data_IF_766010655916
#
_entry.id   IF_766010655916
#
_cell.length_a   1.000
_cell.length_b   1.000
_cell.length_c   1.000
_cell.angle_alpha   90.00
_cell.angle_beta   90.00
_cell.angle_gamma   90.00
#
_symmetry.space_group_name_H-M   'P 1'
#
loop_
_entity.id
_entity.type
_entity.pdbx_description
1 polymer ?
#
# COMPACT_ATOMS: atom_id res chain seq x y z
N UNK A 1 -48.08 -18.27 35.31
CA UNK A 1 -47.50 -16.94 35.21
C UNK A 1 -46.06 -16.57 34.86
N UNK A 2 -45.71 -16.67 34.09
CA UNK A 2 -44.74 -15.48 33.30
C UNK A 2 -43.51 -16.49 32.65
N UNK A 3 -42.34 -17.05 31.67
CA UNK A 3 -42.15 -16.04 30.89
C UNK A 3 -41.61 -16.92 30.19
N UNK A 4 -41.62 -16.88 28.77
CA UNK A 4 -40.87 -18.11 27.66
C UNK A 4 -40.06 -16.57 27.10
N UNK A 5 -38.37 -16.79 27.15
CA UNK A 5 -38.16 -15.96 26.28
C UNK A 5 -36.00 -16.42 26.45
N UNK A 6 -35.30 -16.89 24.77
CA UNK A 6 -34.17 -16.51 24.78
C UNK A 6 -33.36 -17.99 24.52
N UNK A 7 -33.84 -18.85 23.87
CA UNK A 7 -32.99 -19.87 23.60
C UNK A 7 -32.85 -19.17 22.23
N UNK A 8 -31.86 -18.78 21.91
CA UNK A 8 -31.29 -18.43 20.36
C UNK A 8 -30.31 -16.94 20.34
N UNK A 9 -28.96 -17.52 19.86
CA UNK A 9 -28.05 -16.39 19.58
C UNK A 9 -27.12 -15.92 20.39
N UNK A 10 -25.83 -17.05 20.47
CA UNK A 10 -24.77 -16.51 20.72
C UNK A 10 -23.27 -16.83 19.89
N UNK A 11 -23.74 -16.80 18.45
CA UNK A 11 -22.71 -16.69 17.39
C UNK A 11 -22.80 -15.33 17.83
N UNK A 12 -21.30 -14.29 17.27
CA UNK A 12 -21.15 -13.15 17.04
C UNK A 12 -20.93 -12.17 18.66
N UNK A 13 -19.93 -12.92 19.40
CA UNK A 13 -19.28 -11.39 19.77
C UNK A 13 -17.92 -11.51 20.11
N UNK A 14 -17.12 -11.69 18.95
CA UNK A 14 -15.45 -11.54 19.24
C UNK A 14 -15.26 -10.28 19.58
N UNK A 15 -15.68 -10.09 20.46
CA UNK A 15 -15.26 -9.05 21.75
C UNK A 15 -14.03 -9.62 22.34
N UNK A 16 -12.43 -8.88 21.53
CA UNK A 16 -11.62 -8.08 22.29
C UNK A 16 -11.50 -8.45 23.61
N UNK A 17 -10.84 -9.53 24.11
CA UNK A 17 -10.62 -9.92 25.38
C UNK A 17 -9.03 -9.37 25.79
N UNK A 18 -9.10 -7.91 25.69
CA UNK A 18 -7.89 -6.94 26.37
C UNK A 18 -7.94 -7.47 27.96
N UNK A 19 -6.83 -8.48 28.10
CA UNK A 19 -6.23 -8.63 29.35
C UNK A 19 -5.37 -7.51 29.07
N UNK A 20 -5.90 -6.87 30.62
CA UNK A 20 -5.39 -5.97 31.18
C UNK A 20 -4.24 -6.22 31.84
N UNK A 21 -2.81 -6.05 31.22
CA UNK A 21 -2.06 -6.49 31.81
C UNK A 21 -1.46 -4.91 32.99
N UNK A 22 -1.88 -5.06 33.85
CA UNK A 22 -1.00 -4.14 34.92
C UNK A 22 0.64 -4.06 34.81
N UNK A 23 1.28 -2.89 33.79
CA UNK A 23 2.65 -3.14 33.77
C UNK A 23 3.72 -2.65 35.07
N UNK A 24 4.53 -3.46 35.82
CA UNK A 24 5.59 -2.54 36.21
C UNK A 24 6.55 -2.37 34.88
N UNK A 25 7.54 -0.98 35.38
CA UNK A 25 8.11 -0.63 34.62
C UNK A 25 9.39 -2.03 34.07
N UNK A 26 9.22 -2.52 33.18
CA UNK A 26 10.40 -3.37 32.63
C UNK A 26 11.61 -2.81 31.35
N UNK A 27 12.92 -3.23 31.52
CA UNK A 27 14.35 -3.11 31.30
C UNK A 27 13.86 -3.34 29.92
N UNK A 28 14.85 -2.60 29.27
CA UNK A 28 14.80 -2.48 27.78
C UNK A 28 14.50 -3.52 26.47
N UNK A 29 15.19 -4.62 26.96
CA UNK A 29 15.16 -5.69 26.40
C UNK A 29 13.66 -6.42 26.53
N UNK A 30 12.63 -6.37 27.12
CA UNK A 30 11.33 -7.00 27.18
C UNK A 30 10.00 -6.46 26.47
N UNK A 31 10.52 -5.00 26.17
CA UNK A 31 9.03 -4.14 25.19
C UNK A 31 9.49 -4.95 24.02
N UNK A 32 10.81 -5.36 23.53
CA UNK A 32 10.43 -5.57 22.04
C UNK A 32 9.48 -7.11 22.04
N UNK A 33 10.32 -7.88 22.87
CA UNK A 33 9.35 -9.06 23.16
C UNK A 33 8.26 -9.06 23.00
N UNK A 34 7.26 -8.06 23.55
CA UNK A 34 6.01 -7.85 23.81
C UNK A 34 5.36 -7.23 22.74
N UNK A 35 5.84 -6.31 21.73
CA UNK A 35 5.54 -5.47 20.94
C UNK A 35 5.54 -6.34 19.83
N UNK A 36 6.68 -7.34 19.21
CA UNK A 36 6.14 -8.76 18.58
C UNK A 36 5.09 -9.33 19.20
N UNK A 37 4.79 -9.88 19.52
CA UNK A 37 3.66 -10.68 19.59
C UNK A 37 2.30 -9.89 20.08
N UNK A 38 2.45 -8.47 20.43
CA UNK A 38 0.71 -7.91 19.83
C UNK A 38 1.05 -7.59 18.38
N UNK A 39 2.04 -6.89 17.79
CA UNK A 39 1.49 -6.96 15.82
C UNK A 39 1.31 -8.96 15.50
N UNK A 40 1.72 -9.52 15.92
CA UNK A 40 1.27 -11.03 15.67
C UNK A 40 -0.08 -11.32 15.69
N UNK A 41 -0.66 -10.86 17.17
CA UNK A 41 -2.06 -11.18 17.68
C UNK A 41 -2.82 -10.20 16.49
N UNK A 42 -2.57 -9.04 16.41
CA UNK A 42 -3.12 -7.91 15.03
C UNK A 42 -2.87 -8.50 13.45
N UNK A 43 -2.44 -9.09 13.22
CA UNK A 43 -1.94 -9.97 11.97
C UNK A 43 -1.08 -8.97 11.30
N UNK A 44 -0.45 -7.84 12.01
CA UNK A 44 0.24 -6.96 11.16
C UNK A 44 1.71 -6.84 10.41
N UNK A 45 1.82 -7.85 9.80
CA UNK A 45 2.91 -8.10 8.77
C UNK A 45 4.29 -6.79 9.35
N UNK A 46 3.93 -5.31 8.59
CA UNK A 46 4.73 -4.47 8.90
C UNK A 46 4.75 -4.11 10.40
N UNK A 47 4.09 -4.45 11.10
CA UNK A 47 4.66 -4.46 12.49
C UNK A 47 5.42 -5.65 13.24
N UNK A 48 5.66 -6.21 12.76
CA UNK A 48 6.80 -7.23 12.83
C UNK A 48 7.88 -7.41 12.17
N UNK A 49 7.58 -6.66 11.39
CA UNK A 49 9.04 -6.15 10.41
C UNK A 49 9.78 -5.32 11.58
N UNK A 50 8.96 -4.08 11.72
CA UNK A 50 9.83 -3.05 12.52
C UNK A 50 10.40 -3.67 13.92
N UNK A 51 9.85 -4.44 14.30
CA UNK A 51 9.93 -5.26 15.85
C UNK A 51 11.44 -5.86 15.96
N UNK A 52 11.31 -6.69 14.77
CA UNK A 52 12.45 -7.66 14.28
C UNK A 52 13.72 -6.52 14.04
N UNK A 53 13.36 -5.69 13.04
CA UNK A 53 14.69 -4.42 12.85
C UNK A 53 15.16 -3.56 14.48
N UNK A 54 14.04 -3.63 15.16
CA UNK A 54 14.35 -2.73 16.34
C UNK A 54 15.04 -3.76 17.59
N UNK A 55 15.22 -5.56 17.32
CA UNK A 55 15.98 -6.55 17.97
C UNK A 55 15.52 -7.40 18.54
N UNK A 56 13.90 -7.54 18.36
CA UNK A 56 13.02 -8.74 18.57
C UNK A 56 13.34 -10.18 17.70
N UNK A 57 13.42 -11.18 18.75
CA UNK A 57 13.86 -12.53 18.15
C UNK A 57 12.24 -13.33 17.60
N UNK A 58 11.81 -13.96 16.47
CA UNK A 58 10.85 -14.18 16.20
C UNK A 58 10.56 -15.31 16.73
N UNK A 59 11.45 -16.10 16.89
CA UNK A 59 11.22 -17.83 17.66
C UNK A 59 11.44 -17.48 19.31
N UNK A 60 11.53 -16.51 20.08
CA UNK A 60 11.48 -16.14 21.41
C UNK A 60 10.09 -16.74 21.87
N UNK A 61 9.54 -17.71 22.67
CA UNK A 61 8.32 -17.93 23.50
C UNK A 61 8.64 -16.84 24.63
N UNK A 62 7.11 -17.05 24.66
CA UNK A 62 6.54 -16.24 26.07
C UNK A 62 6.24 -16.85 27.25
N UNK A 63 5.99 -16.92 28.53
CA UNK A 63 6.14 -17.29 29.48
C UNK A 63 5.50 -18.31 29.87
N UNK A 64 4.05 -18.94 28.13
CA UNK A 64 2.98 -19.90 28.23
C UNK A 64 4.21 -21.17 27.08
N UNK A 65 5.37 -20.64 26.98
CA UNK A 65 5.93 -21.38 25.73
C UNK A 65 5.28 -21.05 24.15
N UNK A 66 4.86 -19.99 24.19
CA UNK A 66 4.02 -19.90 22.93
C UNK A 66 5.00 -18.72 22.10
N UNK A 67 5.31 -18.91 20.69
CA UNK A 67 5.98 -18.30 19.95
C UNK A 67 5.21 -16.96 19.37
N UNK A 68 5.95 -16.04 18.64
CA UNK A 68 4.54 -15.25 18.20
C UNK A 68 3.87 -15.73 17.39
N UNK A 69 4.60 -16.24 15.83
CA UNK A 69 3.72 -17.13 15.26
C UNK A 69 2.69 -18.04 15.79
N UNK A 70 2.81 -19.12 16.88
CA UNK A 70 1.75 -19.67 17.90
C UNK A 70 0.52 -18.34 17.96
N UNK A 71 0.59 -17.01 18.23
CA UNK A 71 -0.11 -16.28 18.86
C UNK A 71 -0.75 -15.72 17.34
N UNK A 72 -0.35 -15.70 16.65
CA UNK A 72 -0.75 -15.26 14.79
C UNK A 72 -1.55 -16.63 15.00
N UNK A 73 -1.72 -17.49 14.59
CA UNK A 73 -2.59 -19.36 14.22
C UNK A 73 -3.59 -18.88 15.15
N UNK A 74 -3.34 -18.89 16.83
CA UNK A 74 -4.65 -18.33 17.54
C UNK A 74 -5.67 -17.17 17.33
N UNK A 75 -5.17 -16.05 16.42
CA UNK A 75 -6.10 -14.93 15.83
C UNK A 75 -6.49 -15.19 14.83
N UNK A 76 -6.34 -16.35 13.81
CA UNK A 76 -6.91 -16.60 12.37
C UNK A 76 -5.66 -16.20 11.59
N UNK A 77 -4.69 -15.44 12.03
CA UNK A 77 -3.75 -14.93 10.87
C UNK A 77 -2.13 -15.83 10.54
N UNK A 78 -3.00 -16.71 9.49
CA UNK A 78 -2.36 -18.15 9.39
C UNK A 78 -0.75 -17.40 8.46
N UNK A 79 -1.28 -16.51 7.38
CA UNK A 79 -0.67 -15.48 6.50
C UNK A 79 0.68 -15.42 7.01
N UNK A 80 -0.07 -13.93 8.64
CA UNK A 80 1.64 -14.04 9.46
C UNK A 80 2.47 -14.59 10.25
N UNK A 81 1.41 -16.17 10.39
CA UNK A 81 2.56 -16.87 11.69
C UNK A 81 3.19 -17.62 10.21
N UNK A 82 2.86 -18.02 9.00
CA UNK A 82 3.54 -18.68 7.83
C UNK A 82 5.03 -17.52 7.41
N UNK A 83 4.40 -16.49 7.56
CA UNK A 83 5.29 -15.47 7.40
C UNK A 83 6.42 -15.70 8.61
N UNK A 84 6.46 -15.35 9.90
CA UNK A 84 7.53 -16.20 11.15
C UNK A 84 7.87 -17.01 10.66
N UNK A 85 7.13 -17.95 10.42
CA UNK A 85 8.13 -19.48 10.79
C UNK A 85 9.02 -19.35 9.12
N UNK A 86 8.69 -18.33 8.35
CA UNK A 86 9.95 -18.29 7.50
C UNK A 86 11.05 -17.82 7.77
N UNK A 87 11.29 -17.22 8.94
CA UNK A 87 12.55 -16.39 9.47
C UNK A 87 13.33 -17.34 10.20
N UNK A 88 14.18 -17.19 10.02
CA UNK A 88 15.59 -17.76 10.76
C UNK A 88 16.30 -16.67 11.37
N UNK A 89 17.40 -17.24 12.10
CA UNK A 89 18.86 -16.44 12.69
C UNK A 89 19.37 -16.74 12.74
N UNK A 90 20.19 -16.60 12.08
CA UNK A 90 21.98 -16.87 12.36
C UNK A 90 22.91 -15.78 12.30
N UNK A 91 23.62 -16.47 13.49
CA UNK A 91 25.21 -15.89 14.04
C UNK A 91 25.72 -16.18 13.43
N UNK A 92 26.24 -14.94 12.83
CA UNK A 92 28.30 -15.33 12.44
C UNK A 92 29.32 -15.53 13.02
N UNK A 93 30.28 -15.50 13.02
CA UNK A 93 31.95 -15.64 13.63
C UNK A 93 32.12 -14.40 13.52
N UNK A 94 31.93 -13.20 13.08
CA UNK A 94 32.24 -11.74 13.09
C UNK A 94 30.92 -11.23 14.08
N UNK A 95 30.36 -12.05 14.68
CA UNK A 95 29.71 -11.70 15.75
C UNK A 95 28.47 -10.55 14.96
N UNK A 96 28.03 -10.58 13.37
CA UNK A 96 26.88 -9.99 12.93
C UNK A 96 25.65 -10.98 13.16
N UNK A 97 24.73 -10.52 13.40
CA UNK A 97 23.45 -11.25 13.43
C UNK A 97 22.22 -11.46 12.16
N UNK A 98 22.13 -12.33 11.49
CA UNK A 98 20.96 -12.31 10.57
C UNK A 98 19.86 -12.56 11.42
N UNK A 99 18.35 -12.10 10.68
CA UNK A 99 17.38 -12.50 11.07
C UNK A 99 16.19 -12.32 10.23
N UNK A 100 16.03 -13.32 9.06
CA UNK A 100 15.25 -13.21 7.77
C UNK A 100 15.10 -14.71 6.88
N UNK A 101 14.61 -14.56 5.86
CA UNK A 101 14.22 -15.53 5.07
C UNK A 101 15.28 -16.22 4.73
N UNK A 102 15.41 -17.45 4.22
CA UNK A 102 16.25 -18.48 3.60
C UNK A 102 15.81 -18.99 2.41
N UNK A 103 16.73 -18.71 1.48
CA UNK A 103 16.58 -20.32 0.30
C UNK A 103 17.86 -21.31 0.50
N UNK A 104 17.83 -22.20 1.22
CA UNK A 104 19.07 -23.10 1.29
C UNK A 104 19.79 -23.06 2.02
N UNK A 105 21.07 -22.40 2.13
CA UNK A 105 21.89 -22.54 3.11
C UNK A 105 22.21 -20.63 2.56
N UNK A 106 21.51 -19.93 2.06
CA UNK A 106 21.78 -18.38 1.77
C UNK A 106 20.43 -17.18 2.09
N UNK A 107 20.83 -16.35 2.51
CA UNK A 107 19.71 -15.10 2.77
C UNK A 107 19.11 -14.89 1.53
N UNK A 108 17.83 -14.96 1.20
CA UNK A 108 16.57 -14.62 0.63
C UNK A 108 15.54 -14.17 1.03
N UNK A 109 14.93 -13.22 0.13
CA UNK A 109 13.84 -12.80 0.50
C UNK A 109 14.23 -11.56 1.28
N UNK A 110 13.42 -11.42 2.18
CA UNK A 110 13.35 -10.29 3.48
C UNK A 110 14.12 -10.54 4.72
N UNK A 111 14.92 -9.81 5.40
CA UNK A 111 15.52 -10.02 6.47
C UNK A 111 16.06 -8.93 6.75
N UNK A 112 16.93 -8.88 8.41
CA UNK A 112 17.82 -7.74 8.91
C UNK A 112 19.39 -8.42 9.27
N UNK A 113 20.23 -7.80 8.70
CA UNK A 113 21.23 -7.95 8.86
C UNK A 113 22.11 -6.78 9.29
N UNK A 114 22.46 -7.10 11.15
CA UNK A 114 22.82 -6.04 12.47
C UNK A 114 24.42 -6.88 12.03
N UNK A 115 24.88 -5.68 11.66
CA UNK A 115 26.85 -5.77 11.59
C UNK A 115 27.25 -5.64 13.00
N UNK A 116 28.41 -6.46 13.83
CA UNK A 116 29.12 -6.22 14.45
C UNK A 116 29.26 -4.88 15.03
N UNK A 117 29.73 -3.80 13.98
CA UNK A 117 29.51 -2.75 14.57
C UNK A 117 28.67 -1.79 14.92
N UNK A 118 27.83 -2.25 15.20
CA UNK A 118 26.21 -1.81 15.53
C UNK A 118 25.29 -1.06 14.14
N UNK A 119 26.31 -1.07 12.99
CA UNK A 119 24.99 -1.08 11.48
C UNK A 119 24.21 -1.88 10.86
N UNK A 120 23.17 -1.41 10.65
CA UNK A 120 22.23 -2.64 10.17
C UNK A 120 21.53 -2.06 8.61
N UNK A 121 21.19 -3.53 8.08
CA UNK A 121 20.68 -3.74 6.63
C UNK A 121 19.40 -4.05 7.39
N UNK A 122 18.22 -3.55 6.26
CA UNK A 122 16.30 -4.23 6.53
C UNK A 122 16.15 -4.06 5.45
N UNK A 123 15.83 -5.11 4.39
CA UNK A 123 15.60 -5.33 3.16
C UNK A 123 15.37 -6.76 2.42
N UNK A 124 15.35 -6.24 1.45
CA UNK A 124 15.09 -7.43 0.67
C UNK A 124 16.89 -8.06 0.64
N UNK A 125 16.81 -9.66 0.21
CA UNK A 125 18.06 -9.89 0.17
C UNK A 125 17.78 -11.13 -0.93
N UNK A 126 19.36 -11.34 -2.26
CA UNK A 126 19.21 -12.23 -3.20
C UNK A 126 20.26 -13.00 -3.07
N UNK A 127 20.60 -14.47 -2.89
CA UNK A 127 21.89 -14.95 -2.80
C UNK A 127 23.31 -14.65 -2.07
N UNK A 128 22.33 -14.10 -0.72
CA UNK A 128 23.34 -13.70 0.43
C UNK A 128 24.10 -12.12 0.41
N UNK A 129 23.16 -11.67 -0.90
CA UNK A 129 23.68 -9.92 -1.14
C UNK A 129 22.48 -9.39 -0.43
N UNK A 130 22.65 -8.11 0.11
CA UNK A 130 21.51 -7.13 0.06
C UNK A 130 21.25 -6.47 -1.60
N UNK A 131 19.79 -6.70 -2.05
CA UNK A 131 19.19 -6.21 -3.47
C UNK A 131 17.85 -6.25 -2.99
N UNK A 132 17.52 -5.22 -4.06
CA UNK A 132 16.09 -4.59 -4.38
C UNK A 132 16.24 -3.14 -2.90
N UNK A 133 14.95 -2.90 -2.95
CA UNK A 133 14.29 -1.67 -1.56
C UNK A 133 14.69 -2.17 -0.32
N UNK A 134 15.52 -1.36 0.68
CA UNK A 134 15.90 -1.59 1.60
C UNK A 134 16.16 -0.26 2.68
N UNK A 135 17.21 -0.54 3.88
CA UNK A 135 17.50 0.64 4.44
C UNK A 135 18.56 0.13 5.54
N UNK A 136 19.61 1.07 5.45
CA UNK A 136 20.84 0.52 6.13
C UNK A 136 20.66 1.89 7.39
N UNK A 137 20.84 1.51 8.62
CA UNK A 137 21.19 2.70 9.54
C UNK A 137 22.51 2.33 9.86
N UNK A 138 22.98 3.41 9.71
CA UNK A 138 24.59 3.57 10.30
C UNK A 138 24.50 3.37 11.78
N UNK A 139 25.50 3.35 12.55
CA UNK A 139 25.56 3.16 13.98
C UNK A 139 25.78 3.95 14.96
N UNK A 140 25.62 5.54 14.20
CA UNK A 140 25.84 7.12 14.50
C UNK A 140 24.69 7.36 14.19
N UNK A 141 23.44 6.49 14.01
CA UNK A 141 21.83 7.13 13.65
C UNK A 141 21.33 7.74 12.09
N UNK A 142 22.65 7.65 11.49
CA UNK A 142 22.00 8.25 10.24
C UNK A 142 21.36 6.77 9.49
N UNK A 143 20.06 7.18 8.24
CA UNK A 143 19.97 6.13 7.63
C UNK A 143 20.08 6.41 6.44
N UNK A 144 20.32 5.57 5.40
CA UNK A 144 19.82 5.32 3.94
C UNK A 144 18.84 4.87 3.55
N UNK A 145 17.95 5.49 2.95
CA UNK A 145 16.52 4.41 2.10
C UNK A 145 16.79 4.29 0.84
N UNK A 146 16.91 3.19 0.00
CA UNK A 146 16.98 2.79 -1.34
C UNK A 146 17.02 1.91 -2.06
N UNK A 147 17.36 1.69 -3.13
CA UNK A 147 17.78 0.54 -3.70
C UNK A 147 19.21 0.09 -3.69
N UNK A 148 19.03 -1.37 -2.92
CA UNK A 148 20.39 -1.98 -3.13
C UNK A 148 20.62 -2.94 -4.37
N UNK A 149 21.76 -2.71 -4.37
CA UNK A 149 22.73 -4.45 -5.48
C UNK A 149 23.83 -4.44 -5.05
N UNK A 150 23.89 -6.16 -5.31
CA UNK A 150 25.24 -6.14 -4.51
C UNK A 150 25.82 -5.88 -3.43
N UNK A 151 25.00 -5.38 -2.41
CA UNK A 151 25.66 -4.66 -1.27
C UNK A 151 25.85 -3.51 -1.11
N UNK A 152 26.00 -2.77 -2.59
CA UNK A 152 26.16 -1.18 -2.43
C UNK A 152 24.50 -0.36 -2.30
N UNK A 153 24.86 0.86 -2.35
CA UNK A 153 23.72 1.67 -2.30
C UNK A 153 23.51 2.56 -3.65
N UNK A 154 22.50 2.04 -4.04
CA UNK A 154 22.10 2.65 -5.26
C UNK A 154 20.92 3.75 -5.52
N UNK A 155 20.77 5.07 -5.93
CA UNK A 155 20.62 6.27 -6.21
C UNK A 155 19.77 7.18 -4.71
N UNK A 156 19.39 7.96 -4.92
CA UNK A 156 18.98 9.40 -3.72
C UNK A 156 18.55 8.49 -2.78
N UNK A 157 19.58 8.67 -1.34
CA UNK A 157 18.75 8.85 -0.62
C UNK A 157 17.03 9.24 -0.22
N UNK A 158 15.82 8.22 0.56
CA UNK A 158 14.93 8.71 0.63
C UNK A 158 14.52 9.01 1.84
N UNK A 159 15.09 9.98 2.57
CA UNK A 159 14.80 10.38 3.82
C UNK A 159 13.29 10.40 4.70
N UNK A 160 12.98 9.47 5.10
CA UNK A 160 11.70 9.65 6.60
C UNK A 160 11.81 8.77 7.27
N UNK A 161 11.57 9.43 8.55
CA UNK A 161 11.53 8.26 9.33
C UNK A 161 10.40 6.95 9.47
N UNK A 162 10.67 5.98 10.41
CA UNK A 162 9.68 4.95 10.56
C UNK A 162 8.14 5.75 11.04
N UNK A 163 8.56 6.61 12.03
CA UNK A 163 7.47 7.05 12.66
C UNK A 163 6.76 8.21 11.74
N UNK A 164 7.04 8.36 10.44
CA UNK A 164 6.45 8.89 9.35
C UNK A 164 5.90 8.70 8.87
N UNK A 165 5.50 7.34 8.35
CA UNK A 165 4.83 6.20 7.73
C UNK A 165 3.74 6.54 7.79
N UNK A 166 2.92 7.09 8.63
CA UNK A 166 1.91 7.23 9.02
C UNK A 166 1.18 8.65 9.57
N UNK A 167 2.11 9.45 9.27
CA UNK A 167 1.83 10.49 9.60
C UNK A 167 0.93 11.40 8.59
N UNK A 168 0.59 12.73 9.10
CA UNK A 168 -0.22 13.50 7.92
C UNK A 168 0.76 14.97 7.94
N UNK A 169 0.59 15.81 6.80
CA UNK A 169 1.11 16.98 6.99
C UNK A 169 0.22 17.68 7.47
N UNK A 170 0.61 19.07 6.97
CA UNK A 170 -0.75 20.39 7.61
C UNK A 170 -2.05 20.40 6.78
N UNK A 171 -1.77 20.01 6.02
CA UNK A 171 -3.13 19.89 4.63
C UNK A 171 -3.75 18.21 5.28
N UNK A 172 -3.29 17.38 5.67
CA UNK A 172 -3.95 16.18 5.95
C UNK A 172 -3.41 15.48 4.40
N UNK A 173 -2.70 15.32 3.94
CA UNK A 173 -1.53 14.33 3.19
C UNK A 173 -0.39 13.57 3.85
N UNK A 174 -0.98 12.44 3.48
CA UNK A 174 -0.30 11.63 3.85
C UNK A 174 1.42 11.31 3.06
N UNK A 175 2.31 10.67 3.84
CA UNK A 175 4.03 10.59 3.01
C UNK A 175 4.21 9.64 1.64
N UNK A 176 2.98 8.68 1.52
CA UNK A 176 2.59 8.30 0.55
C UNK A 176 2.00 9.01 -0.77
N UNK A 177 0.89 9.80 0.01
CA UNK A 177 0.72 10.21 -1.09
C UNK A 177 0.99 11.78 -1.48
N UNK A 178 2.30 12.55 -1.30
CA UNK A 178 3.22 13.61 -1.11
C UNK A 178 4.07 12.47 -2.37
N UNK A 179 4.53 11.63 -1.87
CA UNK A 179 5.46 10.93 -3.06
C UNK A 179 5.22 10.40 -3.98
N UNK A 180 3.76 10.41 -4.06
CA UNK A 180 3.32 10.01 -5.21
C UNK A 180 2.78 11.52 -6.29
N UNK A 181 2.35 12.15 -5.27
CA UNK A 181 2.73 13.60 -5.72
C UNK A 181 3.82 14.18 -6.71
N UNK A 182 5.02 13.77 -6.75
CA UNK A 182 6.03 13.84 -6.31
C UNK A 182 6.92 13.05 -7.54
N UNK A 183 6.12 12.07 -8.26
CA UNK A 183 6.36 10.93 -9.12
C UNK A 183 7.65 10.02 -8.56
N UNK A 184 8.11 10.33 -7.40
CA UNK A 184 8.99 9.65 -6.72
C UNK A 184 8.85 7.80 -6.02
N UNK A 185 9.10 6.93 -7.02
CA UNK A 185 8.40 5.70 -7.50
C UNK A 185 9.00 4.86 -5.98
N UNK A 186 10.23 5.31 -6.06
CA UNK A 186 11.15 4.58 -5.06
C UNK A 186 11.08 4.73 -3.61
N UNK A 187 10.05 6.12 -3.28
CA UNK A 187 9.77 6.67 -2.02
C UNK A 187 8.28 5.98 -2.18
N UNK A 188 7.39 5.83 -2.68
CA UNK A 188 6.20 5.09 -2.87
C UNK A 188 6.33 3.56 -2.93
N UNK A 189 7.33 2.80 -3.11
CA UNK A 189 7.55 1.60 -3.15
C UNK A 189 7.79 1.28 -1.76
N UNK A 190 8.58 2.19 -0.62
CA UNK A 190 9.46 1.93 0.42
C UNK A 190 8.23 2.20 1.31
N UNK A 191 7.69 3.10 0.99
CA UNK A 191 6.77 3.53 2.25
C UNK A 191 5.16 2.58 2.29
N UNK A 192 4.76 1.65 0.93
CA UNK A 192 4.04 0.45 0.75
C UNK A 192 4.62 -0.42 1.64
N UNK A 193 5.78 -0.99 1.09
CA UNK A 193 6.93 -2.00 2.11
C UNK A 193 7.11 -1.88 3.52
N UNK A 194 6.63 -0.90 4.17
CA UNK A 194 6.36 -0.35 5.54
C UNK A 194 4.82 -0.11 5.73
N UNK A 195 4.06 -0.65 5.49
CA UNK A 195 2.50 -0.15 5.34
C UNK A 195 1.49 0.48 5.54
N UNK A 196 2.69 1.61 4.76
CA UNK A 196 1.54 3.07 4.73
C UNK A 196 0.32 2.10 3.67
N UNK A 197 -0.73 2.73 4.41
CA UNK A 197 -2.36 2.41 3.55
C UNK A 197 -2.56 2.85 2.59
N UNK A 198 -2.35 1.98 1.44
CA UNK A 198 -2.73 3.06 -0.43
C UNK A 198 -3.69 3.52 -0.44
N UNK A 199 -5.20 3.24 0.59
CA UNK A 199 -6.60 3.93 0.17
C UNK A 199 -6.38 5.22 0.98
N UNK A 200 -5.02 5.45 1.69
CA UNK A 200 -5.34 7.11 2.39
C UNK A 200 -5.52 8.01 1.98
N UNK A 201 -6.42 8.73 1.86
CA UNK A 201 -6.66 9.65 1.48
C UNK A 201 -6.15 11.56 2.08
N UNK A 202 -5.97 12.50 1.27
CA UNK A 202 -5.82 13.84 1.62
C UNK A 202 -7.38 14.28 1.86
N UNK A 203 -7.06 15.60 2.42
CA UNK A 203 -8.16 16.46 2.59
C UNK A 203 -9.42 16.48 1.34
N UNK A 204 -9.09 16.23 0.48
CA UNK A 204 -10.15 16.37 -1.08
C UNK A 204 -10.54 14.52 -1.03
N UNK A 205 -10.76 14.27 -0.67
CA UNK A 205 -10.79 12.17 -0.07
C UNK A 205 -9.89 11.69 -1.63
N UNK A 206 -8.99 12.52 -1.99
CA UNK A 206 -8.03 11.96 -3.46
C UNK A 206 -6.70 11.21 -3.01
N UNK A 207 -7.05 10.05 -3.11
CA UNK A 207 -5.75 8.63 -2.71
C UNK A 207 -4.52 9.14 -3.64
N UNK A 208 -3.45 8.51 -3.20
CA UNK A 208 -2.17 8.56 -4.13
C UNK A 208 -2.65 7.73 -5.64
N UNK A 209 -3.66 7.15 -6.03
CA UNK A 209 -3.98 6.80 -7.21
C UNK A 209 -4.60 7.89 -8.36
N UNK A 210 -5.30 8.49 -7.43
CA UNK A 210 -6.06 9.67 -8.51
C UNK A 210 -4.64 10.61 -8.86
N UNK A 211 -3.88 10.85 -8.30
CA UNK A 211 -3.07 11.47 -8.77
C UNK A 211 -1.90 11.12 -9.63
N UNK A 212 -1.30 9.96 -9.37
CA UNK A 212 -0.74 8.93 -10.41
C UNK A 212 -1.23 8.88 -11.85
N UNK A 213 -2.75 8.94 -11.73
CA UNK A 213 -3.65 8.68 -12.63
C UNK A 213 -3.83 10.37 -13.32
N UNK A 214 -3.61 11.13 -12.93
CA UNK A 214 -3.48 12.52 -12.98
C UNK A 214 -2.33 13.19 -14.02
N UNK A 215 -1.27 12.42 -13.26
CA UNK A 215 0.34 12.71 -14.13
C UNK A 215 0.31 11.83 -14.98
N UNK A 216 -0.40 10.57 -15.08
CA UNK A 216 0.19 9.63 -16.30
C UNK A 216 0.99 8.87 -15.97
N UNK A 217 1.41 8.83 -14.30
CA UNK A 217 2.98 7.80 -13.95
C UNK A 217 2.57 5.93 -13.99
N UNK A 218 3.16 5.53 -15.02
CA UNK A 218 2.69 4.31 -15.36
C UNK A 218 3.23 3.33 -14.22
N UNK A 219 4.18 3.61 -13.88
CA UNK A 219 4.92 2.93 -12.73
C UNK A 219 4.20 2.67 -11.30
N UNK A 220 4.05 4.30 -10.87
CA UNK A 220 3.28 4.61 -9.69
C UNK A 220 1.83 3.72 -9.82
N UNK A 221 1.03 4.01 -10.58
CA UNK A 221 -0.07 3.07 -11.14
C UNK A 221 -0.05 1.65 -10.84
N UNK A 222 0.83 1.18 -11.47
CA UNK A 222 0.95 -0.42 -11.37
C UNK A 222 1.07 -0.84 -9.43
N UNK A 223 2.17 -0.10 -9.61
CA UNK A 223 2.47 -0.48 -7.77
C UNK A 223 1.44 -0.32 -6.97
N UNK A 224 0.84 0.62 -7.30
CA UNK A 224 -0.33 1.14 -6.02
C UNK A 224 -1.90 0.04 -6.12
N UNK A 225 -1.91 -0.65 -7.94
CA UNK A 225 -2.87 -1.33 -7.71
C UNK A 225 -2.47 -2.80 -7.38
N UNK A 226 -1.10 -2.77 -7.45
CA UNK A 226 -0.42 -4.79 -6.96
C UNK A 226 -0.94 -4.74 -5.57
N UNK A 227 -0.50 -3.27 -5.04
CA UNK A 227 -0.57 -3.44 -3.42
C UNK A 227 -1.46 -3.31 -2.72
N UNK A 228 -2.98 -3.12 -3.54
CA UNK A 228 -4.68 -3.30 -2.81
C UNK A 228 -4.97 -1.81 -3.28
N UNK A 229 -4.77 -1.03 -4.25
CA UNK A 229 -5.16 0.57 -4.42
C UNK A 229 -6.60 0.27 -4.77
N UNK A 230 -8.08 0.92 -4.38
CA UNK A 230 -9.51 0.91 -4.54
C UNK A 230 -9.43 1.71 -6.20
N UNK A 231 -9.48 0.94 -6.83
CA UNK A 231 -9.39 1.40 -8.33
C UNK A 231 -10.74 2.43 -8.41
N UNK A 232 -12.03 2.27 -8.06
CA UNK A 232 -12.82 2.47 -8.01
C UNK A 232 -12.78 3.75 -7.31
N UNK A 233 -12.21 4.54 -6.13
CA UNK A 233 -12.19 5.16 -4.95
C UNK A 233 -12.61 6.55 -5.52
N UNK A 234 -12.94 7.48 -4.90
CA UNK A 234 -13.90 8.47 -5.12
C UNK A 234 -13.83 9.82 -4.47
N UNK A 235 -12.77 10.95 -5.07
CA UNK A 235 -13.01 11.89 -4.28
C UNK A 235 -14.04 12.90 -4.27
N UNK A 236 -13.81 13.86 -3.38
CA UNK A 236 -14.90 14.63 -2.96
C UNK A 236 -15.39 15.26 -3.78
N UNK A 237 -15.40 15.37 -5.18
CA UNK A 237 -16.06 15.86 -6.58
C UNK A 237 -16.68 14.43 -6.84
N UNK A 238 -16.40 13.08 -6.52
CA UNK A 238 -17.27 11.20 -6.87
C UNK A 238 -16.35 11.61 -8.13
N UNK A 239 -14.95 12.05 -8.32
CA UNK A 239 -14.23 11.51 -9.33
C UNK A 239 -13.10 10.23 -9.39
N UNK A 240 -13.40 9.13 -9.93
CA UNK A 240 -12.10 8.31 -9.91
C UNK A 240 -11.03 8.27 -10.69
N UNK A 241 -9.91 7.79 -10.50
CA UNK A 241 -8.24 7.65 -11.00
C UNK A 241 -8.84 8.23 -12.50
N UNK A 242 -9.94 6.75 -13.08
CA UNK A 242 -10.50 7.08 -14.76
C UNK A 242 -10.38 8.12 -15.09
N UNK A 243 -11.21 9.07 -14.49
CA UNK A 243 -11.51 10.05 -15.14
C UNK A 243 -10.42 11.26 -14.89
N UNK A 244 -9.50 11.25 -13.90
CA UNK A 244 -8.19 11.89 -14.59
C UNK A 244 -7.46 11.68 -15.24
N UNK A 245 -7.71 9.97 -15.52
CA UNK A 245 -6.43 10.12 -16.66
C UNK A 245 -7.58 10.33 -18.29
N UNK A 246 -8.69 10.49 -17.90
CA UNK A 246 -9.93 10.72 -19.12
C UNK A 246 -9.38 12.31 -19.60
N UNK A 247 -9.83 12.93 -18.35
CA UNK A 247 -9.16 14.04 -18.64
C UNK A 247 -8.30 14.79 -18.76
N UNK A 248 -6.86 13.80 -18.31
CA UNK A 248 -5.41 14.82 -18.89
C UNK A 248 -5.36 14.01 -20.36
N UNK A 249 -5.74 12.99 -20.74
CA UNK A 249 -5.08 12.48 -21.98
C UNK A 249 -4.06 11.35 -21.82
N UNK A 250 -4.47 10.78 -20.65
CA UNK A 250 -3.68 9.82 -20.34
C UNK A 250 -3.70 8.39 -20.76
N UNK A 251 -3.53 7.77 -22.01
CA UNK A 251 -4.53 6.78 -22.94
C UNK A 251 -3.68 5.04 -22.14
N UNK A 252 -2.34 5.56 -21.83
CA UNK A 252 -2.09 4.89 -21.19
C UNK A 252 -2.22 3.96 -19.97
N UNK A 253 -2.45 5.29 -19.12
CA UNK A 253 -2.82 5.00 -17.83
C UNK A 253 -4.52 4.36 -17.46
N UNK A 254 -4.94 5.12 -18.60
CA UNK A 254 -6.61 4.78 -18.84
C UNK A 254 -6.81 3.73 -18.98
N UNK A 255 -6.16 2.72 -19.88
CA UNK A 255 -5.87 1.55 -20.49
C UNK A 255 -5.83 0.48 -19.14
N UNK A 256 -4.69 0.67 -18.62
CA UNK A 256 -4.38 -0.27 -17.29
C UNK A 256 -5.43 0.11 -16.20
N UNK A 257 -5.90 0.97 -15.91
CA UNK A 257 -7.19 1.41 -14.65
C UNK A 257 -8.26 0.22 -15.29
N UNK A 258 -8.63 0.32 -17.59
CA UNK A 258 -9.95 -0.14 -17.28
C UNK A 258 -9.33 -2.29 -17.47
N UNK A 259 -8.13 -2.23 -17.57
CA UNK A 259 -7.83 -4.10 -17.55
C UNK A 259 -8.06 -4.15 -16.18
N UNK A 260 -7.60 -3.22 -15.14
CA UNK A 260 -7.77 -3.86 -13.77
C UNK A 260 -9.39 -3.74 -13.32
N UNK A 261 -10.01 -3.15 -13.50
CA UNK A 261 -11.11 -3.38 -13.36
C UNK A 261 -12.35 -2.10 -13.02
N UNK A 262 -11.38 -0.90 -13.54
CA UNK A 262 -12.20 0.34 -13.18
C UNK A 262 -13.52 0.55 -13.64
N UNK A 263 -14.42 1.30 -13.22
CA UNK A 263 -15.94 1.19 -13.75
C UNK A 263 -15.26 2.50 -14.82
N UNK A 264 -15.86 1.73 -16.14
CA UNK A 264 -15.78 2.59 -17.40
C UNK A 264 -16.93 3.66 -17.14
N UNK A 265 -18.06 3.47 -16.65
CA UNK A 265 -19.12 4.05 -16.68
C UNK A 265 -19.57 5.20 -15.30
N UNK A 266 -18.75 4.89 -14.34
CA UNK A 266 -18.47 5.72 -12.90
C UNK A 266 -19.24 7.20 -13.49
N UNK A 267 -19.88 7.38 -12.80
CA UNK A 267 -20.57 8.93 -12.45
C UNK A 267 -19.76 10.05 -11.17
N UNK A 268 -19.22 11.22 -11.36
CA UNK A 268 -18.83 11.54 -10.47
C UNK A 268 -19.88 12.74 -9.91
N UNK A 269 -20.28 13.76 -9.12
CA UNK A 269 -21.18 14.13 -8.97
C UNK A 269 -22.27 15.17 -9.76
N UNK A 270 -21.53 15.51 -10.84
CA UNK A 270 -21.81 16.48 -11.70
C UNK A 270 -22.81 14.95 -12.77
N UNK A 271 -22.94 13.99 -12.28
CA UNK A 271 -23.15 12.58 -13.08
C UNK A 271 -22.11 12.67 -14.68
N UNK A 272 -21.32 13.40 -14.89
CA UNK A 272 -20.29 13.14 -15.75
C UNK A 272 -19.48 11.76 -15.50
N UNK A 273 -19.46 10.86 -16.85
CA UNK A 273 -19.10 9.61 -16.71
C UNK A 273 -17.03 10.32 -17.08
N UNK A 274 -16.22 9.11 -16.92
CA UNK A 274 -14.90 9.55 -18.45
C UNK A 274 -14.90 9.50 -19.28
N UNK A 275 -15.94 9.38 -20.04
CA UNK A 275 -16.66 9.63 -21.08
C UNK A 275 -16.43 11.06 -21.54
N UNK A 276 -17.29 11.33 -20.79
CA UNK A 276 -17.51 13.11 -20.85
C UNK A 276 -16.76 13.82 -20.79
N UNK A 277 -15.84 13.48 -19.96
CA UNK A 277 -14.29 13.83 -19.78
C UNK A 277 -13.19 13.80 -20.62
N UNK A 278 -13.43 12.95 -21.30
CA UNK A 278 -12.48 12.86 -23.01
C UNK A 278 -12.90 13.34 -23.97
N UNK A 279 -14.24 14.21 -24.05
CA UNK A 279 -14.91 15.37 -24.74
C UNK A 279 -13.86 16.58 -24.33
N UNK A 280 -14.24 16.63 -22.98
CA UNK A 280 -13.89 18.05 -22.80
C UNK A 280 -11.67 18.74 -23.40
N UNK A 281 -11.37 16.98 -23.29
CA UNK A 281 -9.93 17.37 -23.89
C UNK A 281 -9.40 16.49 -25.17
N UNK A 282 -10.70 16.44 -26.34
CA UNK A 282 -10.05 15.81 -27.21
C UNK A 282 -9.53 14.92 -27.57
N UNK A 283 -9.91 13.66 -26.03
CA UNK A 283 -9.00 12.68 -25.91
C UNK A 283 -9.45 11.55 -27.05
N UNK A 284 -9.69 11.46 -28.49
CA UNK A 284 -10.27 10.47 -29.29
C UNK A 284 -9.56 9.17 -29.13
N UNK A 285 -8.33 8.83 -29.20
CA UNK A 285 -7.94 7.70 -28.45
C UNK A 285 -8.33 7.26 -27.40
N UNK A 286 -8.59 7.67 -26.40
CA UNK A 286 -9.44 7.30 -25.03
C UNK A 286 -10.95 7.25 -25.25
N UNK A 287 -11.24 8.10 -25.72
CA UNK A 287 -13.02 7.59 -26.19
C UNK A 287 -13.23 7.00 -26.89
N UNK A 288 -12.16 6.32 -27.73
CA UNK A 288 -12.42 4.43 -28.85
C UNK A 288 -12.10 3.43 -27.42
N UNK A 289 -11.04 3.74 -27.34
CA UNK A 289 -10.72 2.41 -25.94
C UNK A 289 -12.25 2.21 -24.95
N UNK A 290 -12.32 3.82 -24.44
CA UNK A 290 -13.62 3.50 -23.41
C UNK A 290 -14.92 3.27 -23.99
N UNK A 291 -15.49 3.28 -25.34
CA UNK A 291 -16.11 2.81 -25.92
C UNK A 291 -16.02 1.15 -26.21
N UNK A 292 -15.15 0.90 -26.60
CA UNK A 292 -14.51 -0.88 -26.69
C UNK A 292 -14.21 -1.24 -25.80
N UNK A 293 -14.11 -0.67 -24.39
CA UNK A 293 -14.46 -1.22 -23.18
C UNK A 293 -16.43 -1.04 -22.39
N UNK A 294 -16.68 -0.98 -23.02
CA UNK A 294 -18.46 -0.49 -22.52
C UNK A 294 -18.65 0.90 -22.03
N UNK A 295 -17.95 1.48 -22.57
CA UNK A 295 -18.77 2.62 -21.90
C UNK A 295 -19.58 2.84 -22.93
N UNK A 296 -20.84 3.54 -22.23
CA UNK A 296 -22.24 4.12 -22.78
C UNK A 296 -22.20 5.44 -23.11
N UNK A 297 -22.80 6.11 -24.32
CA UNK A 297 -22.19 6.98 -24.98
C UNK A 297 -23.67 8.33 -24.88
N UNK A 298 -24.84 7.17 -24.57
CA UNK A 298 -26.24 7.38 -23.81
C UNK A 298 -26.28 8.57 -22.89
N UNK A 299 -25.07 8.02 -22.11
CA UNK A 299 -25.57 8.32 -20.43
C UNK A 299 -25.28 9.91 -20.17
N UNK A 300 -26.62 10.54 -20.08
CA UNK A 300 -26.43 12.39 -19.56
C UNK A 300 -26.03 12.68 -17.75
N UNK A 301 -25.56 13.16 -17.83
CA UNK A 301 -24.93 14.03 -16.92
C UNK A 301 -26.06 14.92 -16.18
N UNK A 302 -25.57 15.78 -14.76
CA UNK A 302 -26.49 16.27 -14.16
C UNK A 302 -27.63 17.12 -14.85
N UNK A 303 -26.46 17.92 -16.11
CA UNK A 303 -26.68 19.00 -17.69
C UNK A 303 -27.84 18.44 -18.03
N UNK A 304 -28.41 17.00 -17.92
CA UNK A 304 -28.85 16.60 -19.42
C UNK A 304 -28.22 16.49 -20.67
N UNK A 305 -26.88 16.40 -20.52
CA UNK A 305 -25.96 16.60 -21.52
C UNK A 305 -25.40 15.14 -21.74
N UNK A 306 -25.09 14.63 -22.86
CA UNK A 306 -24.49 12.87 -23.60
C UNK A 306 -22.60 13.56 -23.77
N UNK A 307 -21.97 12.76 -23.73
CA UNK A 307 -20.54 12.97 -24.34
C UNK A 307 -20.53 13.71 -25.53
N UNK A 308 -21.41 13.28 -26.73
CA UNK A 308 -21.37 14.03 -28.16
C UNK A 308 -22.13 15.24 -28.02
N UNK A 309 -23.09 15.99 -26.92
CA UNK A 309 -23.25 16.94 -26.96
C UNK A 309 -22.29 17.49 -26.43
N UNK A 310 -21.89 17.17 -25.34
CA UNK A 310 -20.40 18.47 -24.76
C UNK A 310 -19.21 18.22 -26.22
N UNK A 311 -18.85 17.33 -26.65
CA UNK A 311 -17.80 17.54 -27.59
C UNK A 311 -18.18 18.19 -28.56
N UNK A 312 -19.69 18.20 -29.41
CA UNK A 312 -19.92 19.54 -30.08
C UNK A 312 -19.88 20.44 -29.50
N UNK A 313 -19.88 20.89 -28.38
CA UNK A 313 -20.04 22.40 -27.60
C UNK A 313 -18.79 22.73 -27.83
N UNK A 314 -17.67 22.01 -26.78
CA UNK A 314 -16.18 22.42 -26.91
C UNK A 314 -15.63 21.71 -28.63
N UNK A 315 -15.87 21.62 -29.12
CA UNK A 315 -15.69 21.36 -30.77
C UNK A 315 -14.44 20.12 -30.81
N UNK A 316 -14.75 19.21 -30.12
CA UNK A 316 -13.79 17.89 -30.08
C UNK A 316 -13.80 17.15 -31.23
N UNK A 317 -13.31 17.56 -32.00
CA UNK A 317 -13.60 16.62 -33.51
C UNK A 317 -13.22 14.70 -33.62
N UNK A 318 -12.05 14.85 -32.52
CA UNK A 318 -11.37 13.61 -32.81
C UNK A 318 -12.68 12.60 -31.83
N UNK A 319 -12.65 13.30 -30.62
CA UNK A 319 -13.97 12.03 -30.01
C UNK A 319 -15.60 12.65 -30.34
N UNK A 320 -16.00 13.58 -31.16
CA UNK A 320 -16.84 13.20 -31.89
C UNK A 320 -17.24 12.26 -33.38
N UNK A 321 -15.66 12.14 -33.67
CA UNK A 321 -15.48 11.46 -34.92
C UNK A 321 -15.52 9.81 -34.09
N UNK A 322 -14.95 9.51 -33.15
CA UNK A 322 -14.97 7.92 -32.42
C UNK A 322 -16.60 7.77 -32.08
N UNK A 323 -17.51 8.43 -31.83
CA UNK A 323 -18.91 8.59 -30.77
C UNK A 323 -19.35 8.32 -32.29
N UNK A 324 -19.16 8.66 -33.68
CA UNK A 324 -20.00 8.72 -34.99
C UNK A 324 -19.63 7.04 -35.09
N UNK A 325 -18.45 6.59 -34.79
CA UNK A 325 -18.14 5.10 -35.71
C UNK A 325 -18.94 4.02 -34.80
N UNK A 326 -19.57 4.26 -33.73
CA UNK A 326 -19.63 3.24 -33.13
C UNK A 326 -21.55 3.59 -32.56
#
# INVERSE_FOLDING_TARGET
>A
MRNKAGVRAAKSLGAILVLLWTAPLYAAGQTEIRDIFMAAANGAVPEIKICIENGANPVDADSRGKTPADVARENGHEEVAAFIDSLRVMRYPSGSVYVGQMKGHREHGWGVYRCFNGSRYSGDFREGKFEGLGYWTYSRGGRYAGEFRDNGFYGKNVNFHDSDVFSRDRYGETLLYSAAKRGNLTQVRLLIQRGANVNEHSMRDQTPLHFAAFEGDISIVRVLLESGADINARDMDGMTALHFAAFNGKTAVARILVENGADVNAKNENGGTPLHHAAYQDSGEIAIMLLESGARPGLRDNFGKTPLEHARVLKSIMVMRALKSR
#
